data_IF_560101067492
#
_entry.id   IF_560101067492
#
_cell.length_a   1.000
_cell.length_b   1.000
_cell.length_c   1.000
_cell.angle_alpha   90.00
_cell.angle_beta   90.00
_cell.angle_gamma   90.00
#
_symmetry.space_group_name_H-M   'P 1'
#
loop_
_entity.id
_entity.type
_entity.pdbx_description
1 polymer ?
#
# COMPACT_ATOMS: atom_id res chain seq x y z
N UNK A 1 10.79 -32.52 -14.71
CA UNK A 1 10.73 -32.28 -13.70
C UNK A 1 9.61 -31.30 -14.14
N UNK A 2 8.69 -30.73 -13.21
CA UNK A 2 7.56 -30.00 -13.38
C UNK A 2 8.43 -28.06 -13.23
N UNK A 3 7.94 -27.68 -13.90
CA UNK A 3 9.38 -26.14 -13.52
C UNK A 3 7.92 -24.57 -14.34
N UNK A 4 7.74 -23.80 -13.46
CA UNK A 4 7.45 -22.73 -13.98
C UNK A 4 8.15 -21.42 -13.51
N UNK A 5 7.99 -20.78 -15.21
CA UNK A 5 9.17 -19.66 -15.02
C UNK A 5 8.30 -18.53 -15.22
N UNK A 6 8.34 -17.37 -13.87
CA UNK A 6 7.47 -16.65 -13.39
C UNK A 6 8.31 -15.15 -13.95
N UNK A 7 8.03 -14.35 -14.55
CA UNK A 7 8.50 -12.65 -14.70
C UNK A 7 7.97 -11.70 -13.55
N UNK A 8 8.14 -11.59 -12.79
CA UNK A 8 7.72 -10.32 -12.31
C UNK A 8 8.58 -8.80 -13.12
N UNK A 9 6.85 -8.23 -13.64
CA UNK A 9 7.60 -7.09 -14.10
C UNK A 9 8.01 -5.96 -13.08
N UNK A 10 7.74 -5.17 -12.13
CA UNK A 10 7.97 -4.84 -11.09
C UNK A 10 7.30 -4.59 -10.00
N UNK A 11 7.76 -4.37 -8.62
CA UNK A 11 6.85 -4.53 -7.47
C UNK A 11 5.93 -3.42 -7.10
N UNK A 12 5.63 -2.68 -7.89
CA UNK A 12 4.45 -1.96 -7.87
C UNK A 12 4.40 -1.30 -9.37
N UNK A 13 2.85 -1.53 -10.21
CA UNK A 13 2.53 -1.32 -11.53
C UNK A 13 2.19 0.26 -11.06
N UNK A 14 3.15 1.25 -12.47
CA UNK A 14 2.87 2.74 -12.68
C UNK A 14 4.78 3.48 -11.52
N UNK A 15 4.98 2.67 -10.89
CA UNK A 15 6.36 2.79 -10.47
C UNK A 15 7.55 2.39 -11.48
N UNK A 16 7.28 1.78 -12.68
CA UNK A 16 8.36 1.60 -13.69
C UNK A 16 8.74 0.59 -13.54
N UNK A 17 9.34 0.09 -14.93
CA UNK A 17 10.47 -0.57 -15.14
C UNK A 17 11.29 -0.62 -16.44
N UNK A 18 13.06 -1.24 -16.84
CA UNK A 18 13.03 -1.00 -18.28
C UNK A 18 12.98 -2.03 -19.18
N UNK A 19 12.27 -1.32 -19.91
CA UNK A 19 12.09 -1.93 -21.81
C UNK A 19 13.13 -3.03 -21.98
N UNK A 20 14.21 -2.69 -21.92
CA UNK A 20 15.54 -3.74 -22.26
C UNK A 20 15.51 -5.01 -21.05
N UNK A 21 15.03 -4.95 -19.93
CA UNK A 21 15.11 -5.22 -18.97
C UNK A 21 13.64 -6.77 -19.64
N UNK A 22 12.66 -6.17 -19.78
CA UNK A 22 11.33 -6.85 -20.03
C UNK A 22 11.57 -7.40 -21.05
N UNK A 23 12.35 -7.43 -22.06
CA UNK A 23 12.95 -8.02 -23.19
C UNK A 23 13.66 -9.15 -23.03
N UNK A 24 14.66 -8.64 -22.19
CA UNK A 24 15.64 -10.03 -21.53
C UNK A 24 15.35 -11.31 -20.86
N UNK A 25 14.29 -10.76 -20.09
CA UNK A 25 13.32 -11.55 -19.08
C UNK A 25 12.16 -12.26 -20.34
N UNK A 26 11.32 -11.50 -21.22
CA UNK A 26 10.66 -12.74 -22.09
C UNK A 26 11.67 -13.64 -23.10
N UNK A 27 13.30 -13.58 -22.96
CA UNK A 27 13.53 -14.79 -23.66
C UNK A 27 14.17 -15.82 -23.18
N UNK A 28 13.89 -15.89 -21.59
CA UNK A 28 13.84 -16.88 -20.86
C UNK A 28 12.54 -17.39 -20.71
N UNK A 29 11.69 -17.28 -21.59
CA UNK A 29 10.62 -17.64 -21.82
C UNK A 29 9.79 -17.96 -20.68
N UNK A 30 9.02 -17.07 -20.46
CA UNK A 30 8.12 -17.23 -18.41
C UNK A 30 6.58 -17.77 -19.40
N UNK A 31 5.98 -18.28 -18.44
CA UNK A 31 5.07 -18.71 -18.46
C UNK A 31 3.71 -17.98 -18.44
N UNK A 32 3.83 -17.04 -17.36
CA UNK A 32 3.32 -15.76 -17.07
C UNK A 32 3.67 -14.42 -16.96
N UNK A 33 3.32 -13.37 -17.00
CA UNK A 33 4.11 -11.97 -16.13
C UNK A 33 3.03 -11.72 -15.07
N UNK A 34 3.54 -11.47 -14.18
CA UNK A 34 2.90 -10.75 -12.77
C UNK A 34 3.53 -9.55 -12.53
N UNK A 35 2.40 -8.96 -11.80
CA UNK A 35 3.08 -6.96 -11.53
C UNK A 35 1.67 -7.41 -10.09
N UNK A 36 2.37 -6.98 -8.66
CA UNK A 36 1.51 -6.00 -8.08
C UNK A 36 1.00 -4.17 -8.37
N UNK A 37 -0.19 -3.97 -7.84
CA UNK A 37 -0.44 -2.75 -8.17
C UNK A 37 -0.15 -1.87 -7.13
N UNK A 38 -0.12 -2.11 -5.63
CA UNK A 38 -0.08 -1.61 -4.27
C UNK A 38 -0.34 -2.39 -3.55
N UNK A 39 -1.10 -1.83 -2.30
CA UNK A 39 -1.12 -1.96 -1.04
C UNK A 39 -2.02 -0.82 -0.49
N UNK A 40 -2.25 -1.46 0.81
CA UNK A 40 -2.96 0.30 1.65
C UNK A 40 -1.64 0.76 2.11
N UNK A 41 -0.44 0.04 2.32
CA UNK A 41 0.61 0.97 3.24
C UNK A 41 0.68 2.36 2.53
N UNK A 42 0.51 2.54 1.58
CA UNK A 42 0.45 4.58 1.28
C UNK A 42 0.29 5.15 2.26
N UNK A 43 -1.21 4.28 2.99
CA UNK A 43 -2.08 5.10 3.91
C UNK A 43 -3.26 5.08 3.60
N UNK A 44 -4.42 5.19 4.33
CA UNK A 44 -5.71 5.21 4.01
C UNK A 44 -6.40 6.32 3.16
N UNK A 45 -5.96 7.06 2.67
CA UNK A 45 -6.45 8.14 1.69
C UNK A 45 -6.58 7.49 0.55
N UNK A 46 -5.90 6.53 -0.35
CA UNK A 46 -6.37 5.93 -1.57
C UNK A 46 -7.41 4.67 -1.34
N UNK A 47 -7.58 4.00 -0.06
CA UNK A 47 -8.82 3.22 0.43
C UNK A 47 -9.76 3.85 0.30
N UNK A 48 -10.06 5.13 1.10
CA UNK A 48 -10.66 5.91 1.46
C UNK A 48 -11.55 6.69 0.22
N UNK A 49 -10.76 7.90 -0.32
CA UNK A 49 -11.08 8.32 -1.68
C UNK A 49 -11.57 7.44 -2.83
N UNK A 50 -10.84 5.98 -3.02
CA UNK A 50 -10.47 5.63 -4.21
C UNK A 50 -9.85 6.40 -5.56
N UNK A 51 -8.86 7.18 -4.72
CA UNK A 51 -8.04 7.61 -5.89
C UNK A 51 -6.33 7.01 -6.09
N UNK A 52 -5.89 6.80 -6.92
CA UNK A 52 -5.07 6.18 -7.51
C UNK A 52 -3.27 6.69 -6.72
N UNK A 53 -2.47 5.94 -6.80
CA UNK A 53 -1.04 6.33 -6.33
C UNK A 53 -0.50 6.68 -7.09
N UNK A 54 -0.13 5.96 -8.38
CA UNK A 54 0.07 6.88 -9.87
C UNK A 54 -0.84 7.82 -11.23
N UNK A 55 -0.42 8.50 -11.53
CA UNK A 55 -1.28 8.85 -12.52
C UNK A 55 -1.27 7.52 -14.11
N UNK A 56 -2.59 8.00 -14.30
CA UNK A 56 -3.58 6.94 -15.42
C UNK A 56 -1.98 6.38 -16.69
N UNK A 57 -0.98 7.74 -16.89
CA UNK A 57 -0.21 7.31 -17.51
C UNK A 57 1.02 6.94 -17.05
N UNK A 58 1.43 6.75 -15.91
CA UNK A 58 2.28 5.57 -15.71
C UNK A 58 1.91 4.47 -15.75
N UNK A 59 0.55 4.16 -15.04
CA UNK A 59 -0.34 2.77 -15.41
C UNK A 59 -0.32 2.00 -16.96
N UNK A 60 -0.71 2.95 -17.20
CA UNK A 60 -0.84 2.38 -19.17
C UNK A 60 0.31 2.51 -19.79
N UNK A 61 1.76 3.28 -19.29
CA UNK A 61 2.97 2.86 -19.50
C UNK A 61 3.30 1.49 -19.35
N UNK A 62 3.48 1.05 -18.15
CA UNK A 62 3.64 -0.04 -17.95
C UNK A 62 2.81 -1.32 -18.01
N UNK A 63 1.45 -1.45 -18.02
CA UNK A 63 0.57 -2.24 -18.81
C UNK A 63 0.73 -2.68 -19.74
N UNK A 64 0.71 -1.27 -20.66
CA UNK A 64 0.83 -1.31 -22.46
C UNK A 64 2.29 -2.57 -22.74
N UNK A 65 3.70 -2.14 -22.01
CA UNK A 65 4.62 -2.85 -22.02
C UNK A 65 4.20 -4.67 -21.56
N UNK A 66 3.64 -4.83 -20.29
CA UNK A 66 3.57 -6.36 -19.87
C UNK A 66 2.26 -6.39 -21.02
N UNK A 67 1.71 -6.36 -21.75
CA UNK A 67 0.08 -6.51 -22.68
C UNK A 67 0.75 -7.10 -23.81
N UNK A 68 1.71 -6.04 -24.22
CA UNK A 68 2.66 -6.14 -25.25
C UNK A 68 3.37 -7.27 -25.49
N UNK A 69 3.94 -8.09 -24.14
CA UNK A 69 4.92 -8.57 -24.43
C UNK A 69 4.17 -10.11 -23.99
N UNK A 70 3.07 -10.29 -23.14
CA UNK A 70 2.17 -11.36 -22.64
C UNK A 70 1.35 -11.87 -24.45
N UNK A 71 0.77 -11.06 -24.85
CA UNK A 71 0.13 -11.35 -26.17
C UNK A 71 1.15 -12.01 -27.45
N UNK A 72 2.02 -11.29 -27.71
CA UNK A 72 3.17 -12.02 -28.25
C UNK A 72 3.37 -13.20 -27.72
N UNK A 73 3.58 -13.27 -26.84
CA UNK A 73 4.20 -14.70 -26.46
C UNK A 73 3.16 -15.55 -25.90
N UNK A 74 1.60 -15.60 -25.95
CA UNK A 74 0.84 -15.87 -25.84
C UNK A 74 0.51 -16.26 -24.13
N UNK A 75 1.03 -16.08 -23.45
CA UNK A 75 1.29 -16.12 -21.89
C UNK A 75 0.30 -15.25 -20.96
N UNK A 76 -0.45 -15.35 -19.98
CA UNK A 76 -1.60 -14.27 -19.11
C UNK A 76 -0.56 -13.43 -18.84
N UNK A 77 -1.39 -11.91 -18.44
CA UNK A 77 -0.95 -10.98 -17.71
C UNK A 77 -1.36 -11.09 -16.41
N UNK A 78 -1.02 -10.85 -15.23
CA UNK A 78 -1.96 -11.15 -14.29
C UNK A 78 -1.09 -9.76 -13.03
N UNK A 79 -2.21 -8.85 -12.68
CA UNK A 79 -1.67 -8.09 -12.11
C UNK A 79 -2.83 -7.96 -10.78
N UNK A 80 -2.55 -8.05 -9.31
CA UNK A 80 -3.09 -7.74 -8.10
C UNK A 80 -3.04 -6.30 -7.78
N UNK A 81 -4.34 -5.83 -6.56
CA UNK A 81 -4.22 -4.82 -5.78
C UNK A 81 -4.47 -3.42 -6.73
N UNK A 82 -5.01 -3.56 -7.66
CA UNK A 82 -5.29 -2.57 -8.56
C UNK A 82 -5.15 -1.42 -8.14
N UNK A 83 -4.49 -0.18 -9.21
CA UNK A 83 -3.81 1.07 -8.26
C UNK A 83 -4.12 1.48 -7.20
N UNK A 84 -3.37 0.62 -5.95
CA UNK A 84 -2.74 0.55 -4.93
C UNK A 84 -3.73 -0.21 -3.70
N UNK A 85 -5.26 0.08 -3.45
CA UNK A 85 -5.92 -0.57 -2.49
C UNK A 85 -6.90 -1.43 -3.06
N UNK A 86 -6.76 -1.53 -4.25
CA UNK A 86 -7.84 -2.50 -4.96
C UNK A 86 -9.56 -2.58 -4.60
N UNK A 87 -9.75 -1.13 -4.18
CA UNK A 87 -11.17 -0.62 -4.52
C UNK A 87 -12.19 -0.74 -5.74
N UNK A 88 -13.15 -1.19 -5.59
CA UNK A 88 -13.97 -1.00 -7.00
C UNK A 88 -13.55 -0.49 -7.73
N UNK A 89 -13.69 1.24 -7.54
CA UNK A 89 -13.00 2.57 -8.40
C UNK A 89 -11.76 2.27 -8.99
N UNK A 90 -11.11 1.89 -8.40
CA UNK A 90 -9.33 1.73 -8.28
C UNK A 90 -9.19 0.59 -9.26
N UNK A 91 -9.97 -0.71 -9.60
CA UNK A 91 -10.27 -1.87 -10.43
C UNK A 91 -10.22 -1.30 -11.73
N UNK A 92 -11.93 -0.76 -12.05
CA UNK A 92 -12.54 -0.34 -12.86
C UNK A 92 -11.75 0.62 -13.68
N UNK A 93 -11.20 1.42 -13.39
CA UNK A 93 -9.70 2.39 -13.88
C UNK A 93 -8.87 1.64 -14.47
N UNK A 94 -8.10 1.17 -13.73
CA UNK A 94 -7.21 -0.11 -14.19
C UNK A 94 -7.15 -0.94 -15.15
N UNK A 95 -8.96 -1.78 -15.22
CA UNK A 95 -9.76 -2.54 -16.73
C UNK A 95 -9.77 -1.21 -17.21
N UNK A 96 -10.30 -0.21 -17.23
CA UNK A 96 -9.97 1.11 -18.30
C UNK A 96 -9.33 1.14 -19.21
N UNK A 97 -8.15 1.55 -18.02
CA UNK A 97 -6.99 1.27 -19.17
C UNK A 97 -6.26 0.26 -19.67
N UNK A 98 -6.23 -0.83 -19.20
CA UNK A 98 -6.45 -1.83 -20.57
C UNK A 98 -7.14 -2.21 -21.94
N UNK A 99 -8.47 -1.47 -21.45
CA UNK A 99 -9.58 -1.27 -22.71
C UNK A 99 -8.52 -0.15 -23.34
N UNK A 100 -8.37 1.15 -23.13
CA UNK A 100 -7.68 1.69 -24.05
C UNK A 100 -6.40 1.41 -25.24
N UNK A 101 -5.96 0.61 -23.68
CA UNK A 101 -4.24 -0.22 -24.61
C UNK A 101 -4.76 -1.31 -25.74
N UNK A 102 -5.84 -2.18 -25.69
CA UNK A 102 -6.05 -3.12 -26.46
C UNK A 102 -6.56 -2.54 -27.43
N UNK A 103 -7.28 -1.22 -27.39
CA UNK A 103 -8.20 -0.34 -28.78
C UNK A 103 -6.74 0.30 -29.38
N UNK A 104 -5.90 0.89 -28.68
CA UNK A 104 -4.75 1.61 -29.24
C UNK A 104 -3.88 0.61 -30.07
N UNK A 105 -3.52 -0.51 -29.56
CA UNK A 105 -2.43 -1.28 -29.92
C UNK A 105 -3.24 -2.63 -30.55
N UNK A 106 -4.52 -2.44 -30.73
CA UNK A 106 -5.24 -3.38 -31.72
C UNK A 106 -5.03 -4.96 -31.32
N UNK A 107 -4.74 -4.75 -29.82
CA UNK A 107 -4.36 -6.50 -29.08
C UNK A 107 -6.43 -6.83 -28.95
N UNK A 108 -6.24 -8.23 -28.68
CA UNK A 108 -7.39 -8.83 -28.32
C UNK A 108 -7.00 -10.14 -27.20
N UNK A 109 -8.15 -9.77 -26.02
CA UNK A 109 -7.86 -10.75 -25.07
C UNK A 109 -9.35 -11.18 -24.45
N UNK A 110 -9.14 -12.26 -23.63
CA UNK A 110 -10.09 -12.31 -22.55
C UNK A 110 -9.81 -11.78 -20.93
N UNK A 111 -10.46 -10.71 -20.79
CA UNK A 111 -10.21 -10.18 -19.32
C UNK A 111 -11.15 -10.80 -18.14
N UNK A 112 -10.49 -10.82 -16.86
CA UNK A 112 -11.07 -11.06 -15.72
C UNK A 112 -10.85 -10.24 -14.71
N UNK A 113 -12.09 -9.69 -14.24
CA UNK A 113 -12.06 -8.46 -13.36
C UNK A 113 -12.23 -9.11 -12.00
N UNK A 114 -11.62 -9.42 -10.94
CA UNK A 114 -11.46 -10.08 -9.55
C UNK A 114 -12.08 -8.45 -8.75
N UNK A 115 -12.98 -8.56 -8.54
CA UNK A 115 -13.70 -7.62 -7.82
C UNK A 115 -13.44 -8.16 -5.89
N UNK A 116 -12.83 -6.92 -5.37
CA UNK A 116 -12.50 -7.18 -3.49
C UNK A 116 -13.40 -6.19 -2.74
N UNK A 117 -13.84 -5.53 -3.45
CA UNK A 117 -15.12 -4.83 -2.62
C UNK A 117 -16.09 -5.57 -2.01
N UNK A 118 -16.05 -4.90 -0.40
CA UNK A 118 -16.87 -6.11 0.26
C UNK A 118 -18.39 -5.42 0.63
N UNK A 119 -19.71 -6.21 0.36
CA UNK A 119 -20.52 -5.91 0.77
C UNK A 119 -21.17 -5.26 2.35
N UNK A 120 -21.46 -4.31 2.78
CA UNK A 120 -21.69 -3.67 4.10
C UNK A 120 -22.88 -5.06 4.66
N UNK A 121 -24.13 -5.27 4.01
CA UNK A 121 -24.83 -6.04 4.38
C UNK A 121 -24.49 -7.60 4.79
N UNK A 122 -23.47 -8.37 4.46
CA UNK A 122 -22.36 -9.34 4.17
C UNK A 122 -21.58 -9.56 5.44
N UNK A 123 -21.09 -8.21 5.59
CA UNK A 123 -20.17 -7.86 6.40
C UNK A 123 -20.80 -8.08 7.91
N UNK A 124 -22.17 -7.06 7.88
CA UNK A 124 -22.94 -7.22 9.44
C UNK A 124 -23.36 -8.51 9.94
N UNK A 125 -23.95 -9.38 8.43
CA UNK A 125 -24.22 -11.04 8.99
C UNK A 125 -23.24 -11.32 9.19
N UNK A 126 -22.06 -11.70 8.82
CA UNK A 126 -20.94 -12.46 9.11
C UNK A 126 -20.37 -12.07 10.83
N UNK A 127 -20.23 -10.80 11.42
CA UNK A 127 -20.05 -9.97 12.43
C UNK A 127 -20.96 -10.29 13.81
N UNK A 128 -22.60 -10.60 13.00
CA UNK A 128 -23.73 -11.04 14.00
C UNK A 128 -23.21 -12.56 14.17
N UNK A 129 -22.96 -13.52 13.04
CA UNK A 129 -22.47 -14.46 13.26
C UNK A 129 -21.56 -14.90 13.94
N UNK A 130 -20.41 -13.91 14.68
CA UNK A 130 -19.24 -14.35 15.25
C UNK A 130 -18.50 -14.69 14.20
N UNK A 131 -17.96 -14.41 12.82
CA UNK A 131 -17.34 -14.46 11.57
C UNK A 131 -16.32 -13.75 11.67
N UNK A 132 -16.34 -13.12 12.15
CA UNK A 132 -15.38 -11.39 12.21
C UNK A 132 -14.04 -11.96 13.20
N UNK A 133 -12.98 -11.54 13.27
CA UNK A 133 -12.10 -11.61 14.66
C UNK A 133 -10.97 -10.49 14.36
N UNK A 134 -10.99 -9.70 15.41
CA UNK A 134 -9.33 -9.19 15.19
C UNK A 134 -8.29 -9.69 15.17
N UNK A 135 -7.49 -8.94 14.45
CA UNK A 135 -6.24 -9.30 14.17
C UNK A 135 -5.15 -8.31 15.35
N UNK A 136 -3.74 -8.63 15.62
CA UNK A 136 -3.55 -7.63 17.07
C UNK A 136 -3.59 -6.13 16.48
N UNK A 137 -3.46 -5.15 17.77
CA UNK A 137 -4.16 -3.78 17.34
C UNK A 137 -5.38 -3.64 17.20
N UNK A 138 -6.24 -4.52 16.41
CA UNK A 138 -7.72 -3.92 16.04
C UNK A 138 -8.30 -2.97 16.57
N UNK A 139 -8.61 -1.83 16.31
CA UNK A 139 -9.58 -1.32 16.48
C UNK A 139 -10.98 -1.62 17.01
N UNK A 140 -11.60 -0.99 18.26
CA UNK A 140 -13.07 -1.57 18.28
C UNK A 140 -13.90 -1.63 16.51
N UNK A 141 -15.03 -2.73 17.13
CA UNK A 141 -15.52 -3.15 15.34
C UNK A 141 -16.72 -3.22 15.68
N UNK A 142 -17.67 -2.86 15.37
CA UNK A 142 -18.93 -3.07 15.18
C UNK A 142 -19.61 -2.46 13.75
N UNK A 143 -21.12 -3.10 13.74
CA UNK A 143 -22.33 -2.35 12.51
C UNK A 143 -21.90 -0.88 12.17
N UNK A 144 -21.50 0.09 12.99
CA UNK A 144 -21.34 1.81 12.61
C UNK A 144 -19.71 1.77 11.99
N UNK A 145 -18.75 1.06 12.48
CA UNK A 145 -17.68 0.59 11.81
C UNK A 145 -17.97 0.51 10.82
N UNK A 146 -18.69 -0.52 9.90
CA UNK A 146 -18.90 -0.98 8.74
C UNK A 146 -19.89 0.33 7.91
N UNK A 147 -20.74 1.02 8.60
CA UNK A 147 -21.62 2.10 7.96
C UNK A 147 -20.51 3.07 7.55
N UNK A 148 -19.84 4.18 8.71
CA UNK A 148 -18.87 4.99 8.37
C UNK A 148 -18.52 4.18 7.09
N UNK A 149 -17.46 3.35 7.18
CA UNK A 149 -15.90 3.00 6.10
C UNK A 149 -16.69 3.78 4.68
N UNK A 150 -15.73 4.48 4.34
CA UNK A 150 -15.92 4.86 2.27
C UNK A 150 -16.02 3.61 1.49
N UNK A 151 -14.80 2.84 1.68
CA UNK A 151 -14.41 1.10 0.85
C UNK A 151 -14.25 0.28 2.37
N UNK A 152 -14.50 -0.60 2.19
CA UNK A 152 -14.20 -1.86 2.56
C UNK A 152 -13.37 -3.09 1.83
N UNK A 153 -12.16 -3.62 1.51
CA UNK A 153 -11.54 -4.83 0.80
C UNK A 153 -10.97 -5.58 1.43
N UNK A 154 -11.58 -7.03 1.06
CA UNK A 154 -10.60 -8.49 1.22
C UNK A 154 -10.16 -8.63 0.91
N UNK A 155 -8.71 -9.08 1.08
CA UNK A 155 -7.48 -9.70 0.45
C UNK A 155 -7.56 -10.94 0.17
N UNK A 156 -7.82 -10.69 -1.50
CA UNK A 156 -8.01 -12.43 -2.09
C UNK A 156 -6.99 -12.77 -2.00
N UNK A 157 -6.91 -14.51 -1.94
CA UNK A 157 -6.00 -15.37 -2.04
C UNK A 157 -5.77 -15.66 -3.03
N UNK A 158 -5.38 -16.69 -3.89
CA UNK A 158 -5.00 -17.85 -5.29
C UNK A 158 -6.16 -17.90 -5.44
N UNK A 159 -7.30 -18.47 -5.08
CA UNK A 159 -8.53 -18.78 -5.24
C UNK A 159 -8.96 -18.07 -6.56
N UNK A 160 -9.80 -16.91 -6.49
CA UNK A 160 -9.83 -16.25 -7.41
C UNK A 160 -9.03 -16.07 -8.39
N UNK A 161 -7.98 -16.02 -8.30
CA UNK A 161 -6.88 -15.61 -9.88
C UNK A 161 -6.57 -17.17 -10.42
N UNK A 162 -6.88 -18.63 -9.81
CA UNK A 162 -7.19 -19.77 -10.09
C UNK A 162 -8.41 -19.64 -11.19
N UNK A 163 -9.44 -19.39 -10.32
CA UNK A 163 -10.47 -19.41 -10.64
C UNK A 163 -10.59 -18.82 -12.51
N UNK A 164 -10.13 -17.79 -12.15
CA UNK A 164 -10.02 -16.80 -13.92
C UNK A 164 -9.15 -17.48 -14.73
N UNK A 165 -8.13 -18.39 -14.32
CA UNK A 165 -6.89 -19.16 -15.14
C UNK A 165 -7.56 -19.68 -15.81
N UNK A 166 -8.57 -20.94 -14.74
CA UNK A 166 -9.54 -21.85 -15.25
C UNK A 166 -10.18 -21.50 -16.30
N UNK A 167 -10.91 -20.64 -16.29
CA UNK A 167 -11.94 -19.94 -17.50
C UNK A 167 -11.25 -19.48 -18.39
N UNK A 168 -10.08 -19.35 -18.63
CA UNK A 168 -9.27 -18.97 -19.75
C UNK A 168 -8.68 -17.66 -20.11
N UNK A 169 -9.38 -17.02 -18.36
CA UNK A 169 -8.31 -15.39 -18.84
C UNK A 169 -7.01 -15.52 -19.15
N UNK A 170 -6.54 -14.39 -20.16
CA UNK A 170 -5.63 -13.85 -20.60
C UNK A 170 -4.82 -12.86 -19.94
N UNK A 171 -5.73 -12.15 -19.74
CA UNK A 171 -5.25 -10.87 -18.68
C UNK A 171 -6.23 -10.49 -17.52
N UNK A 172 -5.97 -11.28 -16.13
CA UNK A 172 -6.49 -11.01 -14.68
C UNK A 172 -5.91 -9.57 -14.68
N UNK A 173 -7.05 -9.02 -13.89
CA UNK A 173 -7.04 -7.60 -12.89
C UNK A 173 -7.49 -7.47 -11.57
N UNK A 174 -7.02 -7.53 -10.78
CA UNK A 174 -7.43 -7.96 -9.11
C UNK A 174 -7.73 -6.55 -8.22
N UNK A 175 -8.71 -6.32 -8.16
CA UNK A 175 -8.95 -5.21 -6.70
C UNK A 175 -7.90 -6.01 -5.33
N UNK A 176 -8.19 -6.01 -4.37
CA UNK A 176 -7.44 -5.88 -3.00
C UNK A 176 -6.93 -7.76 -3.31
N UNK A 177 -5.49 -8.16 -3.34
CA UNK A 177 -5.34 -9.17 -2.81
C UNK A 177 -3.79 -9.51 -1.87
N UNK A 178 -3.40 -10.35 -1.93
CA UNK A 178 -2.25 -11.03 -1.17
C UNK A 178 -1.29 -10.77 -2.57
N UNK A 179 -0.05 -9.83 -2.35
CA UNK A 179 0.96 -9.69 -3.53
C UNK A 179 1.50 -11.09 -3.72
N UNK A 180 1.49 -11.96 -3.09
CA UNK A 180 1.95 -13.41 -2.88
C UNK A 180 0.90 -14.53 -3.98
N UNK A 181 -0.11 -14.00 -3.78
CA UNK A 181 -1.12 -14.54 -4.38
C UNK A 181 -1.22 -14.47 -6.21
N UNK A 182 -0.57 -13.69 -6.64
CA UNK A 182 -0.53 -13.01 -7.76
C UNK A 182 0.41 -14.33 -8.47
N UNK A 183 1.90 -14.28 -7.85
CA UNK A 183 3.08 -15.46 -8.42
C UNK A 183 2.50 -16.85 -8.02
N UNK A 184 1.66 -16.96 -7.01
CA UNK A 184 1.48 -18.27 -6.39
C UNK A 184 0.06 -18.95 -7.16
N UNK A 185 -0.77 -18.44 -7.95
CA UNK A 185 -1.70 -18.51 -8.28
C UNK A 185 -1.51 -19.87 -9.48
N UNK A 186 -1.15 -19.56 -10.60
CA UNK A 186 -0.58 -20.26 -11.52
C UNK A 186 0.07 -21.21 -11.47
N UNK A 187 1.39 -21.42 -10.63
CA UNK A 187 2.10 -22.69 -9.93
C UNK A 187 1.63 -23.95 -9.00
N UNK A 188 0.39 -23.07 -8.25
CA UNK A 188 -0.10 -23.94 -7.25
C UNK A 188 -1.52 -24.85 -8.16
N UNK A 189 -1.73 -24.11 -8.92
CA UNK A 189 -2.84 -24.62 -10.15
C UNK A 189 -2.10 -25.69 -11.34
N UNK A 190 -0.46 -25.51 -11.27
CA UNK A 190 -0.54 -26.60 -11.99
C UNK A 190 0.18 -27.69 -11.15
N UNK A 191 0.13 -27.68 -9.77
CA UNK A 191 -0.03 -28.77 -8.95
C UNK A 191 1.77 -28.37 -8.63
N UNK A 192 2.35 -27.21 -8.39
CA UNK A 192 3.85 -27.35 -8.00
C UNK A 192 3.68 -27.52 -6.48
N UNK A 193 4.96 -27.93 -5.85
CA UNK A 193 4.89 -27.82 -4.08
C UNK A 193 4.72 -26.43 -3.65
N UNK A 194 3.60 -26.07 -2.46
CA UNK A 194 3.12 -24.60 -2.18
C UNK A 194 4.43 -24.27 -1.42
N UNK A 195 5.42 -25.06 -0.50
CA UNK A 195 5.81 -24.23 0.36
C UNK A 195 7.23 -23.43 -0.81
N UNK A 196 7.76 -24.03 -1.93
CA UNK A 196 8.41 -23.42 -2.68
C UNK A 196 7.76 -22.50 -3.89
N UNK A 197 6.37 -22.90 -3.74
CA UNK A 197 5.64 -21.82 -4.75
C UNK A 197 5.55 -20.15 -4.11
N UNK A 198 5.15 -20.50 -2.82
CA UNK A 198 4.78 -19.08 -1.98
C UNK A 198 6.28 -18.70 -1.63
N UNK A 199 7.08 -19.62 -1.21
CA UNK A 199 8.32 -18.23 -0.88
C UNK A 199 8.85 -17.56 -2.30
N UNK A 200 9.18 -18.94 -3.11
CA UNK A 200 9.22 -17.61 -4.78
C UNK A 200 8.24 -16.89 -4.75
N UNK A 201 7.19 -16.47 -4.50
CA UNK A 201 6.12 -15.42 -4.69
C UNK A 201 6.49 -14.32 -3.90
N UNK A 202 6.57 -14.74 -1.96
CA UNK A 202 7.32 -13.51 -1.48
C UNK A 202 8.82 -12.75 -2.28
N UNK A 203 9.41 -13.41 -2.89
CA UNK A 203 10.57 -12.94 -3.55
C UNK A 203 10.59 -11.98 -4.41
N UNK A 204 9.48 -12.44 -5.12
CA UNK A 204 8.94 -11.71 -6.33
C UNK A 204 8.15 -10.94 -6.92
N UNK A 205 7.22 -10.95 -5.66
CA UNK A 205 6.15 -9.57 -5.37
C UNK A 205 6.67 -8.45 -5.27
N UNK A 206 7.79 -7.56 -5.23
CA UNK A 206 8.08 -6.85 -4.92
C UNK A 206 9.05 -6.39 -5.97
N UNK A 207 9.35 -7.16 -7.11
CA UNK A 207 9.98 -6.89 -8.39
C UNK A 207 11.61 -7.51 -8.08
N UNK A 208 12.48 -6.81 -8.27
CA UNK A 208 14.00 -6.63 -8.25
C UNK A 208 14.78 -6.01 -6.82
N UNK A 209 13.59 -6.70 -6.11
CA UNK A 209 13.67 -5.88 -4.62
C UNK A 209 14.74 -6.52 -3.83
N UNK A 210 14.47 -7.82 -4.27
CA UNK A 210 15.66 -8.61 -3.03
C UNK A 210 16.98 -8.70 -3.80
N UNK A 211 17.59 -7.74 -5.11
CA UNK A 211 18.66 -7.77 -5.35
C UNK A 211 19.88 -6.32 -4.73
N UNK A 212 21.15 -6.94 -4.68
CA UNK A 212 21.92 -5.91 -4.17
C UNK A 212 21.65 -4.80 -4.53
N UNK A 213 22.09 -3.94 -3.69
CA UNK A 213 21.96 -1.85 -4.00
C UNK A 213 21.06 -1.96 -5.35
N UNK A 214 19.41 -1.93 -5.38
CA UNK A 214 18.89 -1.70 -6.65
C UNK A 214 18.58 -0.08 -6.01
N UNK A 215 19.25 0.74 -7.86
CA UNK A 215 19.19 1.73 -8.00
C UNK A 215 17.82 2.26 -8.12
N UNK A 216 17.10 1.26 -9.22
CA UNK A 216 15.55 1.58 -9.49
C UNK A 216 14.51 0.37 -9.54
N UNK A 217 13.23 0.43 -9.84
CA UNK A 217 12.44 -0.41 -9.84
C UNK A 217 12.53 -1.43 -11.31
N UNK A 218 12.72 -2.52 -11.10
CA UNK A 218 12.82 -3.50 -12.49
C UNK A 218 12.34 -4.78 -12.29
N UNK A 219 12.40 -5.24 -13.49
CA UNK A 219 12.22 -7.27 -13.66
C UNK A 219 12.91 -7.85 -12.54
N UNK A 220 12.16 -9.15 -11.85
CA UNK A 220 12.77 -10.35 -11.47
C UNK A 220 12.27 -11.61 -12.12
N UNK A 221 13.22 -11.88 -12.32
CA UNK A 221 12.68 -14.01 -12.76
C UNK A 221 12.92 -15.03 -11.68
N UNK A 222 11.89 -15.94 -11.74
CA UNK A 222 12.38 -16.91 -11.13
C UNK A 222 11.86 -18.22 -11.95
N UNK A 223 12.60 -19.25 -11.96
CA UNK A 223 12.65 -20.71 -11.94
C UNK A 223 11.96 -21.43 -11.02
N UNK A 224 10.89 -22.09 -10.44
CA UNK A 224 9.99 -22.70 -9.44
C UNK A 224 9.77 -24.03 -10.22
N UNK A 225 10.48 -25.00 -9.05
CA UNK A 225 10.21 -26.67 -9.20
C UNK A 225 9.96 -27.10 -7.92
N UNK A 226 9.61 -28.13 -7.96
CA UNK A 226 9.11 -28.94 -6.67
C UNK A 226 10.07 -28.47 -5.64
N UNK A 227 11.17 -28.74 -5.22
CA UNK A 227 11.97 -28.78 -4.12
C UNK A 227 12.48 -27.58 -4.26
N UNK A 228 12.91 -26.90 -4.78
CA UNK A 228 13.43 -25.58 -4.96
C UNK A 228 12.98 -24.29 -6.33
N UNK A 229 13.45 -23.54 -6.16
CA UNK A 229 13.31 -21.99 -7.05
C UNK A 229 14.67 -21.85 -7.06
N UNK A 230 15.08 -21.10 -8.06
CA UNK A 230 16.53 -20.52 -8.27
C UNK A 230 15.94 -19.25 -9.15
N UNK A 231 16.13 -17.20 -8.65
CA UNK A 231 15.77 -16.43 -8.54
C UNK A 231 17.32 -15.78 -9.44
N UNK A 232 17.12 -14.93 -10.19
CA UNK A 232 17.68 -13.69 -10.90
C UNK A 232 17.76 -12.97 -11.50
N UNK A 233 17.79 -11.82 -11.74
CA UNK A 233 17.55 -10.66 -12.36
C UNK A 233 17.36 -10.29 -13.81
N UNK A 234 16.90 -10.39 -14.72
CA UNK A 234 16.97 -10.18 -15.90
C UNK A 234 18.10 -9.03 -16.35
N UNK A 235 17.85 -8.16 -15.73
CA UNK A 235 19.02 -7.03 -15.57
C UNK A 235 20.14 -7.30 -15.33
N UNK A 236 21.41 -6.90 -16.42
CA UNK A 236 22.90 -7.26 -15.87
C UNK A 236 23.55 -6.52 -15.23
N UNK A 237 23.04 -5.74 -14.50
CA UNK A 237 23.70 -4.59 -14.04
C UNK A 237 23.62 -4.83 -12.41
N UNK A 238 22.39 -5.78 -12.56
CA UNK A 238 21.67 -6.22 -10.95
C UNK A 238 21.89 -8.05 -10.96
N UNK A 239 22.49 -8.09 -9.67
CA UNK A 239 22.50 -9.75 -9.32
C UNK A 239 21.50 -9.65 -7.71
N UNK A 240 21.61 -11.05 -7.38
CA UNK A 240 20.89 -11.32 -6.12
C UNK A 240 22.35 -12.19 -5.53
N UNK A 241 22.02 -12.62 -3.98
CA UNK A 241 23.15 -13.04 -3.12
C UNK A 241 22.77 -13.56 -2.07
N UNK A 242 23.09 -14.49 -1.58
CA UNK A 242 21.97 -15.21 -0.53
C UNK A 242 21.49 -14.38 0.57
N UNK A 243 22.48 -13.13 1.16
CA UNK A 243 21.72 -12.76 2.22
C UNK A 243 20.99 -11.49 1.23
N UNK A 244 20.71 -10.98 0.39
CA UNK A 244 20.17 -10.09 -0.09
C UNK A 244 18.47 -10.48 -0.43
N UNK A 245 18.45 -12.10 -0.67
CA UNK A 245 17.46 -12.64 -0.93
C UNK A 245 16.64 -13.29 0.31
N UNK A 246 17.86 -13.96 1.20
CA UNK A 246 17.24 -13.63 2.87
C UNK A 246 16.83 -12.63 3.30
N UNK A 247 17.34 -11.42 3.47
CA UNK A 247 16.94 -10.27 3.94
C UNK A 247 15.58 -9.72 3.48
N UNK A 248 15.34 -10.27 1.89
CA UNK A 248 14.09 -9.78 1.63
C UNK A 248 12.51 -10.54 2.10
N UNK A 249 12.91 -11.57 3.20
CA UNK A 249 11.59 -12.34 3.40
C UNK A 249 11.68 -11.69 5.28
N UNK A 250 12.37 -10.55 5.09
CA UNK A 250 11.77 -10.01 7.12
C UNK A 250 10.70 -8.57 6.30
N UNK A 251 10.89 -8.34 4.90
CA UNK A 251 9.90 -7.45 4.72
C UNK A 251 8.14 -8.09 5.05
N UNK A 252 7.45 -6.87 5.57
CA UNK A 252 6.32 -6.86 5.55
C UNK A 252 5.92 -8.20 6.37
N UNK A 253 6.86 -9.01 6.66
CA UNK A 253 6.33 -10.28 8.27
C UNK A 253 5.92 -9.87 9.68
N UNK A 254 5.30 -10.36 10.04
CA UNK A 254 4.92 -10.32 11.27
C UNK A 254 6.26 -10.54 12.34
N UNK A 255 6.70 -12.38 11.39
CA UNK A 255 7.60 -12.82 12.26
C UNK A 255 8.73 -12.54 11.26
N UNK A 256 9.84 -12.87 11.77
CA UNK A 256 11.46 -13.10 10.32
C UNK A 256 10.93 -14.51 9.66
N UNK A 257 10.04 -15.68 9.94
CA UNK A 257 9.98 -16.50 9.46
C UNK A 257 8.26 -16.96 8.69
N UNK A 258 7.30 -16.48 9.31
CA UNK A 258 6.18 -16.59 9.09
C UNK A 258 5.63 -16.33 8.06
N UNK A 259 5.01 -16.25 6.71
CA UNK A 259 3.90 -15.65 6.06
C UNK A 259 2.62 -16.13 5.98
N UNK A 260 2.01 -15.07 6.67
CA UNK A 260 0.44 -15.52 6.78
C UNK A 260 -0.60 -15.72 5.36
N UNK A 261 -0.68 -16.41 4.98
CA UNK A 261 -1.98 -16.40 3.78
C UNK A 261 -2.97 -17.27 3.97
N UNK A 262 -4.07 -17.02 3.00
CA UNK A 262 -5.68 -17.08 3.34
C UNK A 262 -5.81 -18.78 3.25
N UNK A 263 -4.50 -19.20 2.47
CA UNK A 263 -4.86 -20.69 2.77
C UNK A 263 -3.99 -21.27 3.54
N UNK A 264 -2.69 -20.44 4.04
CA UNK A 264 -1.87 -21.22 4.77
C UNK A 264 -1.02 -20.55 5.52
N UNK A 265 0.28 -20.91 6.18
CA UNK A 265 1.37 -20.37 6.57
C UNK A 265 2.77 -20.76 5.86
N UNK A 266 3.36 -19.91 5.10
CA UNK A 266 4.78 -20.35 4.72
C UNK A 266 5.60 -20.42 5.65
N UNK A 267 6.53 -20.90 6.34
CA UNK A 267 7.82 -20.93 7.07
C UNK A 267 8.81 -21.26 6.37
N UNK A 268 10.27 -20.43 6.80
CA UNK A 268 11.61 -20.32 5.84
C UNK A 268 12.72 -20.40 6.98
N UNK A 269 12.43 -20.89 8.15
CA UNK A 269 13.17 -21.31 8.81
C UNK A 269 14.16 -22.32 8.60
N UNK A 270 13.52 -23.21 7.85
CA UNK A 270 14.64 -23.98 7.83
C UNK A 270 15.07 -23.86 6.07
N UNK A 271 15.04 -22.58 5.31
CA UNK A 271 15.29 -22.50 4.27
C UNK A 271 16.88 -22.22 4.07
N UNK A 272 17.54 -22.62 2.86
CA UNK A 272 18.54 -22.83 2.43
C UNK A 272 18.78 -21.65 1.07
N UNK A 273 19.87 -20.61 1.29
CA UNK A 273 20.29 -20.18 0.31
C UNK A 273 21.25 -20.03 -0.43
N UNK A 274 21.47 -20.67 -1.66
CA UNK A 274 22.89 -20.92 -2.14
C UNK A 274 23.05 -20.02 -3.49
N UNK A 275 24.09 -19.67 -3.21
CA UNK A 275 24.73 -18.81 -4.90
C UNK A 275 24.98 -19.74 -5.85
N UNK A 276 24.08 -19.78 -7.06
CA UNK A 276 24.74 -21.17 -7.94
C UNK A 276 25.41 -19.92 -9.22
N UNK A 277 25.79 -19.08 -9.22
CA UNK A 277 26.37 -17.97 -9.88
C UNK A 277 27.09 -16.65 -9.22
N UNK A 278 27.33 -15.71 -9.97
CA UNK A 278 27.50 -14.46 -10.01
C UNK A 278 26.22 -13.69 -9.68
N UNK A 279 25.35 -14.20 -9.53
CA UNK A 279 24.10 -13.25 -10.28
C UNK A 279 22.68 -13.98 -9.27
N UNK A 280 22.82 -15.18 -9.73
CA UNK A 280 21.27 -15.69 -9.04
C UNK A 280 21.59 -17.04 -7.93
N UNK A 281 20.53 -17.33 -6.93
CA UNK A 281 20.75 -17.81 -5.98
C UNK A 281 19.69 -18.59 -6.55
N UNK A 282 20.13 -19.70 -5.39
CA UNK A 282 18.87 -21.20 -5.53
C UNK A 282 18.50 -21.27 -3.61
N UNK A 283 17.34 -21.56 -4.03
CA UNK A 283 16.12 -21.47 -2.37
C UNK A 283 15.51 -22.56 -2.38
N UNK A 284 15.76 -23.30 -0.81
CA UNK A 284 15.29 -25.04 -0.98
C UNK A 284 14.69 -24.64 0.58
N UNK A 285 14.30 -25.57 1.19
CA UNK A 285 13.53 -26.00 2.43
C UNK A 285 13.05 -25.30 3.45
N UNK A 286 11.80 -24.33 2.61
CA UNK A 286 10.68 -24.09 3.29
C UNK A 286 9.60 -25.17 3.09
N UNK A 287 9.04 -24.80 4.07
CA UNK A 287 7.66 -25.27 4.49
C UNK A 287 6.75 -25.11 4.56
N UNK A 288 5.22 -25.38 4.25
CA UNK A 288 3.85 -24.47 3.96
C UNK A 288 2.77 -25.59 4.91
N UNK A 289 1.66 -24.86 5.66
CA UNK A 289 0.96 -25.65 6.21
C UNK A 289 -0.32 -25.32 6.15
N UNK A 290 -1.36 -25.86 5.24
CA UNK A 290 -2.35 -25.44 5.36
C UNK A 290 -3.11 -24.82 5.93
N UNK A 291 -3.79 -23.57 6.20
CA UNK A 291 -4.62 -23.43 7.14
C UNK A 291 -5.85 -24.34 7.31
N UNK A 292 -6.02 -24.20 8.61
CA UNK A 292 -6.91 -24.96 9.45
C UNK A 292 -8.63 -24.26 9.20
N UNK A 293 -8.42 -23.03 8.75
CA UNK A 293 -9.35 -22.17 9.13
C UNK A 293 -9.54 -21.19 7.91
N UNK A 294 -9.73 -21.16 6.43
CA UNK A 294 -9.58 -19.96 5.50
C UNK A 294 -10.32 -18.59 6.20
N UNK A 295 -9.69 -17.68 6.20
CA UNK A 295 -9.49 -16.50 6.01
C UNK A 295 -9.67 -15.56 5.36
N UNK A 296 -9.99 -14.09 5.22
CA UNK A 296 -9.65 -12.80 4.35
C UNK A 296 -9.58 -12.07 5.27
N UNK A 297 -8.41 -11.10 5.39
CA UNK A 297 -7.58 -9.73 5.94
C UNK A 297 -8.73 -8.65 5.13
N UNK A 298 -9.56 -8.33 6.33
CA UNK A 298 -10.57 -6.88 5.87
C UNK A 298 -9.95 -5.69 6.69
N UNK A 299 -9.67 -4.53 5.33
CA UNK A 299 -9.08 -3.30 5.01
C UNK A 299 -10.26 -2.62 4.73
N UNK A 300 -10.00 -1.28 5.99
CA UNK A 300 -11.45 -0.13 5.49
C UNK A 300 -10.58 0.81 5.87
N UNK A 301 -11.33 2.01 5.49
CA UNK A 301 -11.07 3.33 5.91
C UNK A 301 -12.26 3.97 6.03
N UNK A 302 -12.47 5.32 7.08
CA UNK A 302 -13.71 6.84 6.56
C UNK A 302 -12.83 7.73 6.81
N UNK A 303 -13.50 8.27 6.13
CA UNK A 303 -13.50 9.60 6.50
C UNK A 303 -13.05 10.26 7.73
N UNK A 304 -12.12 10.77 8.25
CA UNK A 304 -11.58 11.63 9.49
C UNK A 304 -12.03 13.02 10.10
N UNK A 305 -12.09 13.66 8.67
CA UNK A 305 -12.53 15.00 8.37
C UNK A 305 -12.12 15.54 7.54
N UNK A 306 -11.85 16.85 7.39
CA UNK A 306 -10.74 18.23 6.23
C UNK A 306 -10.39 18.93 6.31
N UNK A 307 -8.93 18.67 6.28
CA UNK A 307 -7.41 19.40 6.94
C UNK A 307 -7.15 20.94 6.20
N UNK A 308 -6.61 21.53 6.70
CA UNK A 308 -5.90 22.46 6.75
C UNK A 308 -4.75 22.78 7.50
N UNK A 309 -3.70 23.02 6.82
CA UNK A 309 -1.88 23.22 7.31
C UNK A 309 -1.13 24.32 7.37
N UNK A 310 -0.15 24.67 7.99
CA UNK A 310 0.33 25.59 7.83
C UNK A 310 1.74 25.07 8.56
N UNK A 311 2.70 25.16 7.43
CA UNK A 311 4.30 24.57 7.92
C UNK A 311 4.84 26.16 8.20
N UNK A 312 5.07 26.52 9.00
CA UNK A 312 6.44 27.22 9.31
C UNK A 312 7.96 27.11 10.19
N UNK A 313 8.72 27.61 10.68
CA UNK A 313 9.70 27.04 11.03
C UNK A 313 10.54 28.40 12.13
N UNK A 314 11.38 27.92 13.34
CA UNK A 314 11.59 29.01 14.18
C UNK A 314 13.16 28.25 14.49
N UNK A 315 14.20 29.49 14.41
CA UNK A 315 15.61 29.75 14.31
C UNK A 315 16.00 30.53 15.61
N UNK A 316 15.15 31.31 16.29
CA UNK A 316 15.34 32.47 17.48
C UNK A 316 16.19 31.07 18.64
N UNK A 317 16.90 31.89 18.96
CA UNK A 317 17.61 30.73 20.60
C UNK A 317 17.07 30.62 21.37
N UNK A 318 16.58 31.93 21.59
CA UNK A 318 15.40 32.30 22.99
C UNK A 318 14.31 31.44 22.90
N UNK A 319 13.19 31.44 21.84
CA UNK A 319 12.37 30.66 21.78
C UNK A 319 12.87 28.76 21.42
N UNK A 320 13.78 29.04 20.98
CA UNK A 320 13.80 27.22 20.91
C UNK A 320 14.69 26.68 22.37
N UNK A 321 15.37 27.80 23.42
CA UNK A 321 14.98 27.06 24.48
C UNK A 321 14.24 26.54 25.33
N UNK A 322 12.49 27.57 24.58
CA UNK A 322 11.66 27.51 25.77
C UNK A 322 10.40 26.72 24.87
N UNK A 323 10.93 26.11 23.72
CA UNK A 323 10.34 25.25 22.53
C UNK A 323 8.41 24.84 23.44
N UNK A 324 8.79 23.81 23.94
CA UNK A 324 7.62 23.06 24.41
C UNK A 324 6.67 23.88 25.42
N UNK A 325 6.78 24.83 26.31
CA UNK A 325 6.43 25.51 26.87
C UNK A 325 5.67 26.88 25.66
N UNK A 326 6.57 27.63 25.45
CA UNK A 326 5.92 28.40 24.43
C UNK A 326 5.12 28.15 23.85
N UNK A 327 5.08 26.94 22.95
CA UNK A 327 3.89 26.25 22.05
C UNK A 327 2.80 25.87 22.74
N UNK A 328 2.83 25.49 24.13
CA UNK A 328 1.56 24.73 24.84
C UNK A 328 1.03 26.14 24.92
N UNK A 329 1.49 27.38 25.34
CA UNK A 329 0.64 28.62 25.66
C UNK A 329 -0.16 29.37 24.30
N UNK A 330 0.99 29.28 23.23
CA UNK A 330 0.94 29.41 21.93
C UNK A 330 -0.62 28.54 21.28
N UNK A 331 -0.97 27.53 21.49
CA UNK A 331 -1.53 26.45 21.34
C UNK A 331 -2.97 26.76 22.33
N UNK A 332 -2.79 26.79 23.26
CA UNK A 332 -3.74 27.47 24.07
C UNK A 332 -4.69 28.57 23.69
N UNK A 333 -3.85 29.48 23.55
CA UNK A 333 -4.15 30.78 22.94
C UNK A 333 -4.75 31.19 21.68
N UNK A 334 -4.38 30.53 20.72
CA UNK A 334 -5.33 29.66 19.43
C UNK A 334 -6.56 29.39 19.70
N UNK A 335 -6.63 28.50 20.36
CA UNK A 335 -7.84 27.58 21.26
C UNK A 335 -8.98 28.59 21.37
N UNK A 336 -8.47 29.74 22.58
CA UNK A 336 -9.28 30.46 23.41
C UNK A 336 -9.89 32.19 21.86
N UNK A 337 -8.69 31.96 20.72
CA UNK A 337 -9.34 32.62 19.76
C UNK A 337 -10.35 32.30 19.36
N UNK A 338 -10.06 30.69 18.66
CA UNK A 338 -11.30 30.43 18.00
C UNK A 338 -12.52 30.21 18.69
N UNK A 339 -12.45 30.31 20.29
CA UNK A 339 -13.99 30.06 20.87
C UNK A 339 -14.35 31.24 20.86
N UNK A 340 -13.41 32.15 21.11
CA UNK A 340 -13.98 33.57 21.61
C UNK A 340 -14.59 34.10 19.58
N UNK A 341 -14.29 33.77 18.35
CA UNK A 341 -14.91 33.94 17.46
C UNK A 341 -16.12 33.26 17.07
N UNK A 342 -16.26 31.69 17.23
CA UNK A 342 -16.83 30.93 16.82
C UNK A 342 -17.72 30.52 17.99
N UNK A 343 -17.68 30.87 19.22
CA UNK A 343 -18.64 30.22 20.82
C UNK A 343 -17.75 29.00 20.99
N UNK A 344 -18.31 28.97 22.07
CA UNK A 344 -17.93 28.00 23.27
C UNK A 344 -18.33 27.01 22.93
N UNK A 345 -19.34 26.88 21.88
CA UNK A 345 -19.75 25.33 21.75
C UNK A 345 -18.79 24.48 20.38
N UNK A 346 -17.97 25.49 19.84
CA UNK A 346 -17.02 25.10 19.00
C UNK A 346 -15.54 23.86 19.28
N UNK A 347 -15.80 24.16 20.86
CA UNK A 347 -14.98 22.82 21.59
C UNK A 347 -15.38 21.21 21.19
N UNK A 348 -14.23 20.82 20.74
CA UNK A 348 -14.10 19.07 20.63
C UNK A 348 -14.72 18.81 19.20
N UNK A 349 -15.51 20.40 18.37
CA UNK A 349 -15.43 20.07 16.82
C UNK A 349 -14.39 19.86 15.80
N UNK A 350 -13.41 20.35 16.20
CA UNK A 350 -12.59 20.36 15.52
C UNK A 350 -11.01 20.00 16.28
N UNK A 351 -10.34 19.33 16.14
CA UNK A 351 -8.96 19.61 16.23
C UNK A 351 -7.57 19.82 15.63
N UNK A 352 -6.79 20.14 16.89
CA UNK A 352 -6.20 20.67 16.59
C UNK A 352 -4.32 20.17 17.12
N UNK A 353 -3.87 19.73 16.30
CA UNK A 353 -2.21 19.68 16.46
C UNK A 353 -0.96 19.99 15.96
N UNK A 354 0.19 20.31 16.50
CA UNK A 354 1.37 20.57 16.14
C UNK A 354 2.55 19.48 16.32
N UNK A 355 2.73 19.62 15.10
CA UNK A 355 4.12 18.52 15.26
C UNK A 355 5.63 19.58 14.95
N UNK A 356 6.60 19.21 15.63
CA UNK A 356 7.65 19.60 15.83
C UNK A 356 8.71 18.81 15.10
N UNK A 357 9.42 19.48 13.60
CA UNK A 357 10.29 18.43 13.26
C UNK A 357 11.84 18.83 13.65
N UNK A 358 12.63 18.30 13.77
CA UNK A 358 13.44 18.92 14.39
C UNK A 358 13.76 18.52 15.62
N UNK A 359 13.06 17.65 16.46
CA UNK A 359 12.74 17.58 18.20
C UNK A 359 11.71 15.77 18.30
N UNK A 360 10.43 15.98 18.05
CA UNK A 360 9.49 14.56 18.28
C UNK A 360 8.48 14.06 17.26
N UNK A 361 8.57 15.30 16.01
CA UNK A 361 7.15 14.84 14.93
C UNK A 361 7.23 13.30 14.39
N UNK A 362 8.32 12.68 14.53
CA UNK A 362 8.75 11.24 13.83
C UNK A 362 7.63 10.39 14.83
N UNK A 363 8.40 10.22 15.99
CA UNK A 363 8.53 9.40 16.86
C UNK A 363 7.41 9.20 18.52
N UNK A 364 6.52 10.85 18.34
CA UNK A 364 6.11 11.49 19.28
C UNK A 364 6.92 11.42 20.89
N UNK A 365 5.79 10.80 21.63
CA UNK A 365 6.32 10.33 22.45
C UNK A 365 7.49 9.34 22.82
N UNK A 366 7.53 8.89 22.30
CA UNK A 366 8.67 7.59 21.61
C UNK A 366 9.83 8.51 21.68
N UNK A 367 9.92 9.58 21.48
CA UNK A 367 11.40 9.83 21.03
C UNK A 367 12.33 9.83 22.29
N UNK A 368 13.63 9.39 22.10
CA UNK A 368 14.43 9.13 23.11
C UNK A 368 15.40 10.54 23.19
N UNK A 369 15.47 11.29 21.80
CA UNK A 369 16.49 12.39 22.37
C UNK A 369 16.15 13.41 22.43
N UNK A 370 16.46 14.28 23.07
CA UNK A 370 16.28 15.48 23.94
C UNK A 370 17.18 16.84 23.19
N UNK A 371 17.72 16.42 22.32
CA UNK A 371 18.34 17.89 21.74
C UNK A 371 17.73 18.58 20.93
N UNK A 372 17.78 19.73 20.88
CA UNK A 372 17.11 20.24 19.99
C UNK A 372 18.21 21.31 18.34
N UNK A 373 17.69 20.68 17.42
CA UNK A 373 18.63 21.60 16.48
C UNK A 373 18.44 22.89 16.69
N UNK A 374 19.23 23.55 15.66
CA UNK A 374 18.86 25.11 15.81
C UNK A 374 18.24 25.72 15.04
N UNK A 375 17.44 24.99 14.45
CA UNK A 375 16.47 25.55 13.83
C UNK A 375 15.08 24.46 13.41
N UNK A 376 13.92 24.57 14.20
CA UNK A 376 13.02 23.29 14.07
C UNK A 376 11.81 24.19 13.15
N UNK A 377 11.15 22.83 12.74
CA UNK A 377 10.01 23.10 11.68
C UNK A 377 8.89 22.51 12.41
N UNK A 378 7.90 23.66 11.71
CA UNK A 378 6.48 23.46 12.77
C UNK A 378 5.36 23.05 11.92
N UNK A 379 4.72 22.30 11.88
CA UNK A 379 3.31 21.92 11.54
C UNK A 379 2.56 21.22 12.24
N UNK A 380 1.36 23.10 12.01
CA UNK A 380 0.05 22.93 12.40
C UNK A 380 -1.00 22.34 11.92
N UNK A 381 -2.02 21.58 12.17
CA UNK A 381 -2.68 20.94 11.64
C UNK A 381 -3.95 21.06 12.10
N UNK A 382 -4.94 21.58 11.65
CA UNK A 382 -6.61 21.39 11.96
C UNK A 382 -7.16 20.69 11.04
N UNK A 383 -8.31 19.66 11.68
CA UNK A 383 -8.77 18.96 11.05
C UNK A 383 -10.81 19.24 11.73
N UNK A 384 -11.44 18.99 10.54
CA UNK A 384 -12.39 19.53 10.99
C UNK A 384 -13.77 19.02 9.80
N UNK A 385 -15.17 19.04 10.18
CA UNK A 385 -16.11 18.43 9.30
C UNK A 385 -16.40 18.73 7.69
N UNK A 386 -15.79 19.89 7.54
CA UNK A 386 -15.62 20.41 6.04
C UNK A 386 -14.33 21.37 5.97
N UNK A 387 -13.87 21.77 4.39
CA UNK A 387 -12.73 22.03 4.37
C UNK A 387 -13.02 23.66 4.44
N UNK A 388 -13.71 24.06 3.97
CA UNK A 388 -13.71 25.68 4.35
C UNK A 388 -13.95 25.97 6.42
N UNK A 389 -14.33 25.11 6.85
CA UNK A 389 -14.39 24.97 8.41
C UNK A 389 -12.81 25.18 8.36
N UNK A 390 -12.08 24.12 8.16
CA UNK A 390 -10.75 23.60 8.67
C UNK A 390 -10.25 24.88 8.27
N UNK A 391 -10.19 25.42 7.12
CA UNK A 391 -9.51 26.34 6.53
C UNK A 391 -9.34 27.64 7.58
N UNK A 392 -11.20 27.90 8.07
CA UNK A 392 -11.37 29.67 8.62
C UNK A 392 -10.67 29.44 9.74
N UNK A 393 -10.85 28.02 10.51
CA UNK A 393 -10.28 27.96 12.24
C UNK A 393 -8.31 28.10 11.89
N UNK A 394 -7.91 27.35 10.86
CA UNK A 394 -6.49 27.71 11.00
C UNK A 394 -6.31 29.23 10.60
N UNK A 395 -7.13 29.71 9.38
CA UNK A 395 -6.57 31.67 9.49
C UNK A 395 -6.57 31.81 11.09
N UNK A 396 -7.03 31.84 12.14
CA UNK A 396 -7.36 31.93 13.51
C UNK A 396 -6.09 31.16 14.16
N UNK A 397 -5.55 30.17 13.94
CA UNK A 397 -4.01 29.88 14.84
C UNK A 397 -2.99 30.69 13.96
N UNK A 398 -3.21 30.68 12.49
CA UNK A 398 -2.03 31.83 11.66
C UNK A 398 -1.68 32.89 12.41
N UNK A 399 -2.87 33.68 12.36
CA UNK A 399 -2.31 34.96 12.67
C UNK A 399 -2.15 34.93 14.25
N UNK A 400 -2.71 33.83 14.73
CA UNK A 400 -1.88 34.20 16.48
C UNK A 400 -0.67 33.63 16.78
N UNK A 401 -0.41 32.77 15.93
CA UNK A 401 0.83 32.33 16.07
C UNK A 401 2.25 32.64 15.50
N UNK A 402 1.88 33.46 14.37
CA UNK A 402 2.56 34.15 13.82
C UNK A 402 3.38 35.66 14.41
N UNK A 403 2.74 36.43 15.92
CA UNK A 403 3.22 37.17 16.54
C UNK A 403 2.95 36.89 18.29
N UNK A 404 2.90 35.67 18.49
CA UNK A 404 2.71 35.16 19.41
C UNK A 404 3.58 35.59 20.68
N UNK A 405 3.91 36.11 21.74
CA UNK A 405 4.53 36.72 22.64
C UNK A 405 5.41 35.97 23.01
N UNK A 406 6.76 35.79 23.06
CA UNK A 406 8.06 35.37 23.58
C UNK A 406 8.54 35.77 25.21
N UNK A 407 8.06 34.98 25.65
CA UNK A 407 9.04 35.33 27.26
C UNK A 407 10.68 35.87 26.85
N UNK A 408 11.03 36.65 28.11
CA UNK A 408 12.25 37.83 27.50
C UNK A 408 12.21 38.49 26.75
N UNK A 409 11.33 38.83 25.45
CA UNK A 409 11.06 39.31 24.80
C UNK A 409 10.41 40.94 24.78
N UNK A 410 11.11 42.04 24.75
CA UNK A 410 10.41 43.08 24.51
C UNK A 410 9.92 43.98 23.65
N UNK A 411 8.68 44.07 22.79
CA UNK A 411 8.34 44.49 21.81
C UNK A 411 7.60 43.29 20.84
N UNK A 412 7.14 44.21 19.60
CA UNK A 412 6.66 43.09 18.52
C UNK A 412 7.43 42.17 17.62
N UNK A 413 7.75 41.07 17.36
CA UNK A 413 8.38 40.41 16.72
C UNK A 413 7.66 39.33 15.84
N UNK A 414 8.09 38.91 14.64
CA UNK A 414 7.67 37.54 14.19
C UNK A 414 8.19 36.79 14.55
N UNK A 415 7.69 35.91 15.05
CA UNK A 415 7.94 34.71 15.73
C UNK A 415 8.01 33.22 15.04
N UNK A 416 7.38 33.31 14.07
CA UNK A 416 7.20 32.06 13.21
C UNK A 416 7.52 32.69 11.69
N UNK A 417 8.65 32.03 11.00
CA UNK A 417 8.60 32.31 8.95
C UNK A 417 8.02 31.30 8.78
N UNK A 418 6.79 31.52 7.50
CA UNK A 418 5.81 30.91 6.83
C UNK A 418 6.67 31.20 5.20
N UNK A 419 6.91 29.71 4.94
CA UNK A 419 7.72 29.87 3.87
C UNK A 419 6.27 30.21 2.31
N UNK A 420 4.69 30.27 2.96
CA UNK A 420 3.82 30.25 1.90
C UNK A 420 3.29 31.59 2.52
N UNK A 421 2.46 32.55 1.15
CA UNK A 421 1.59 33.34 1.41
C UNK A 421 0.19 33.42 0.06
N UNK A 422 -0.66 33.15 0.51
CA UNK A 422 -1.50 32.58 2.24
C UNK A 422 -0.48 31.80 2.61
N UNK A 423 -0.57 31.53 4.21
CA UNK A 423 0.41 30.26 4.67
C UNK A 423 -0.63 29.17 5.36
N UNK A 424 -1.74 29.08 5.39
CA UNK A 424 -3.07 28.17 5.32
C UNK A 424 -2.97 27.42 4.18
N UNK A 425 -3.05 25.81 4.39
CA UNK A 425 -3.12 25.17 3.22
C UNK A 425 -3.99 24.18 3.25
N UNK A 426 -5.46 24.30 2.23
CA UNK A 426 -5.92 23.37 2.63
C UNK A 426 -5.55 21.81 1.63
N UNK A 427 -5.45 21.23 2.62
CA UNK A 427 -4.62 19.81 2.44
C UNK A 427 -6.32 18.95 1.59
N UNK A 428 -7.40 18.84 2.02
CA UNK A 428 -8.45 18.27 1.45
C UNK A 428 -8.74 17.10 2.55
N UNK A 429 -9.85 16.06 2.28
CA UNK A 429 -10.39 15.23 2.97
C UNK A 429 -8.71 14.27 3.92
N UNK A 430 -9.49 13.99 4.86
CA UNK A 430 -8.66 13.33 6.19
C UNK A 430 -9.07 11.68 5.66
N UNK A 431 -8.22 10.50 6.07
CA UNK A 431 -8.94 9.32 5.63
C UNK A 431 -8.12 8.84 6.84
N UNK A 432 -9.27 7.62 7.91
CA UNK A 432 -8.23 6.84 9.24
C UNK A 432 -8.80 5.11 8.56
N UNK A 433 -7.29 3.95 8.69
CA UNK A 433 -8.17 3.00 8.92
C UNK A 433 -8.73 2.81 10.15
N UNK A 434 -9.96 1.62 9.82
CA UNK A 434 -10.72 1.47 10.94
C UNK A 434 -11.10 0.10 10.98
N UNK A 435 -10.43 -0.70 10.36
CA UNK A 435 -10.42 -2.31 10.29
C UNK A 435 -9.09 -3.01 10.31
N UNK A 436 -8.79 -3.53 11.01
CA UNK A 436 -7.63 -4.57 11.02
C UNK A 436 -8.26 -6.02 11.63
N UNK A 437 -8.81 -6.93 10.66
CA UNK A 437 -10.01 -7.93 11.02
C UNK A 437 -10.07 -9.12 10.15
N UNK A 438 -10.03 -10.33 10.22
CA UNK A 438 -10.26 -11.06 9.31
C UNK A 438 -11.56 -11.97 9.49
N UNK A 439 -12.23 -12.09 8.52
CA UNK A 439 -13.60 -12.94 7.61
C UNK A 439 -13.12 -14.32 8.17
N UNK A 440 -13.94 -15.08 8.31
CA UNK A 440 -13.97 -16.37 7.58
C UNK A 440 -15.05 -16.27 7.42
N UNK A 441 -15.23 -16.44 5.79
CA UNK A 441 -16.07 -16.78 4.41
C UNK A 441 -16.34 -18.66 4.83
N UNK A 442 -17.75 -19.02 4.02
CA UNK A 442 -18.42 -20.33 4.12
C UNK A 442 -17.58 -20.95 2.84
N UNK A 443 -16.77 -20.02 1.61
CA UNK A 443 -15.57 -21.31 0.64
C UNK A 443 -15.13 -19.76 0.59
N UNK A 444 -13.78 -20.42 -0.35
CA UNK A 444 -12.84 -18.63 -0.64
C UNK A 444 -13.34 -17.75 -1.66
N UNK A 445 -14.06 -18.51 -2.29
CA UNK A 445 -15.13 -17.50 -3.47
C UNK A 445 -16.10 -16.60 -2.99
N UNK A 446 -16.54 -16.74 -1.77
CA UNK A 446 -17.86 -16.15 -1.20
C UNK A 446 -17.78 -14.58 -1.16
N UNK A 447 -16.40 -14.34 -0.66
CA UNK A 447 -16.29 -12.75 -0.77
C UNK A 447 -15.88 -12.21 -2.06
N UNK A 448 -15.80 -12.61 -3.39
CA UNK A 448 -14.77 -12.73 -4.27
C UNK A 448 -16.25 -12.61 -5.66
N UNK A 449 -16.49 -11.75 -6.70
CA UNK A 449 -16.97 -11.91 -8.17
C UNK A 449 -15.76 -11.80 -9.06
N UNK A 450 -16.25 -12.76 -10.45
CA UNK A 450 -15.24 -12.27 -11.10
C UNK A 450 -16.11 -12.01 -12.70
N UNK A 451 -15.69 -10.68 -13.24
CA UNK A 451 -16.52 -10.07 -14.71
C UNK A 451 -15.48 -10.44 -15.51
N UNK A 452 -16.02 -11.31 -16.58
CA UNK A 452 -15.47 -11.52 -17.69
C UNK A 452 -15.46 -11.06 -19.01
N UNK A 453 -14.99 -10.58 -19.44
CA UNK A 453 -14.84 -9.71 -21.11
C UNK A 453 -14.24 -10.25 -21.98
N UNK A 454 -14.72 -10.17 -23.18
CA UNK A 454 -13.68 -9.92 -24.48
C UNK A 454 -13.30 -9.17 -25.19
N UNK A 455 -11.97 -8.05 -24.74
CA UNK A 455 -11.61 -6.95 -25.44
C UNK A 455 -11.07 -6.98 -26.60
N UNK A 456 -10.90 -6.22 -27.32
CA UNK A 456 -10.99 -5.79 -28.86
C UNK A 456 -11.30 -6.37 -29.73
N UNK A 457 -12.71 -7.28 -29.28
CA UNK A 457 -13.40 -7.73 -30.47
C UNK A 457 -14.63 -6.86 -30.57
#
# INVERSE_FOLDING_TARGET
MKEIRILSATGILGSGFREETLKRAMGLEPHFIGADSGSTDPGPHYLGSGDTLFSDSAYKRDLRLMLLAGRAAKIPVIVGSACTSGSDPQLERLVGIARDIAREEKLSFKLAAIHSEQDKGYLKRKLREGKITPLANAPDFDEGVIDRSAHIVGMAGIEPFVEALEHGAEVVIAGRSSDTSIFSAMPVMRGLNPATVWHAAKILECGAACVVLRKYPDCNFAIVRDDHFIVEPPNPEYRCDPDSVASHNLYENSTPYELVEPSGVLNTYSARYEAISDRAVKVSGSTFKTAERYTIKLEGAELAGYQAIIIGSVRDPIILRQLDSWLADLTKAAKDRIAAVYGAGIEGTYRLDVRVFGKNATMGPLESETAIGHEVGLLFQVTADSQERATALMKSVSHIAVHYPVPEWTGLITSIAYPYSPAEIPRGPSYRFNMNHVVAPASPMEMFSIDYENVGH
#
